data_IF_074071364134
#
_entry.id   IF_074071364134
#
_cell.length_a   1.000
_cell.length_b   1.000
_cell.length_c   1.000
_cell.angle_alpha   90.00
_cell.angle_beta   90.00
_cell.angle_gamma   90.00
#
_symmetry.space_group_name_H-M   'P 1'
#
loop_
_entity.id
_entity.type
_entity.pdbx_description
1 polymer ?
#
# COMPACT_ATOMS: atom_id res chain seq x y z
N UNK A 1 3.18 11.93 6.05
CA UNK A 1 2.51 10.37 5.78
C UNK A 1 3.64 9.61 6.13
N UNK A 2 2.98 8.54 7.23
CA UNK A 2 4.16 7.78 7.79
C UNK A 2 3.58 6.85 7.15
N UNK A 3 5.17 6.35 6.39
CA UNK A 3 5.16 4.87 5.75
C UNK A 3 5.97 3.51 6.68
N UNK A 4 5.35 2.90 6.41
CA UNK A 4 5.48 1.15 7.33
C UNK A 4 5.67 0.37 6.45
N UNK A 5 7.85 0.18 6.05
CA UNK A 5 7.98 -1.04 4.91
C UNK A 5 7.18 -2.46 5.38
N UNK A 6 7.11 -3.01 6.39
CA UNK A 6 7.30 -3.98 6.92
C UNK A 6 5.84 -4.21 8.07
N UNK A 7 4.59 -4.74 7.88
CA UNK A 7 3.54 -4.73 9.27
C UNK A 7 3.27 -6.18 8.98
N UNK A 8 3.90 -7.33 9.93
CA UNK A 8 3.59 -8.15 9.90
C UNK A 8 2.25 -8.90 11.03
N UNK A 9 1.25 -9.34 10.17
CA UNK A 9 0.06 -10.05 10.84
C UNK A 9 0.17 -10.99 10.45
N UNK A 10 -0.18 -12.30 11.93
CA UNK A 10 -0.83 -13.63 11.42
C UNK A 10 -1.72 -13.87 10.51
N UNK A 11 -1.46 -14.69 9.96
CA UNK A 11 -2.49 -15.00 9.07
C UNK A 11 -3.87 -15.70 9.63
N UNK A 12 -3.69 -15.92 10.69
CA UNK A 12 -4.71 -16.66 11.52
C UNK A 12 -5.92 -15.77 11.97
N UNK A 13 -5.26 -14.35 12.52
CA UNK A 13 -5.73 -13.28 13.02
C UNK A 13 -6.91 -12.56 11.44
N UNK A 14 -5.96 -12.47 10.57
CA UNK A 14 -6.84 -11.92 9.69
C UNK A 14 -8.01 -13.03 9.56
N UNK A 15 -7.98 -14.40 8.65
CA UNK A 15 -8.50 -15.27 8.46
C UNK A 15 -10.04 -15.24 9.11
N UNK A 16 -9.87 -14.83 10.79
CA UNK A 16 -10.57 -14.98 12.10
C UNK A 16 -11.85 -13.59 11.82
N UNK A 17 -11.72 -12.94 10.38
CA UNK A 17 -12.48 -11.69 10.81
C UNK A 17 -12.17 -11.30 9.60
N UNK A 18 -11.58 -11.86 8.39
CA UNK A 18 -12.24 -11.29 7.03
C UNK A 18 -12.85 -11.89 6.46
N UNK A 19 -13.55 -11.46 5.54
CA UNK A 19 -14.90 -12.73 5.11
C UNK A 19 -13.82 -13.57 4.04
N UNK A 20 -13.86 -14.51 3.64
CA UNK A 20 -13.28 -15.49 2.91
C UNK A 20 -13.15 -14.99 1.44
N UNK A 21 -14.53 -15.02 0.67
CA UNK A 21 -14.31 -14.44 -0.56
C UNK A 21 -13.76 -13.33 -1.23
N UNK A 22 -13.94 -12.24 -0.14
CA UNK A 22 -12.58 -10.87 -0.07
C UNK A 22 -11.19 -11.65 -0.64
N UNK A 23 -11.03 -12.36 0.59
CA UNK A 23 -9.66 -12.68 0.58
C UNK A 23 -9.33 -13.61 -0.47
N UNK A 24 -10.27 -14.48 -1.00
CA UNK A 24 -9.71 -14.87 -2.22
C UNK A 24 -10.19 -14.08 -3.41
N UNK A 25 -10.34 -13.28 -3.47
CA UNK A 25 -10.58 -11.75 -5.10
C UNK A 25 -9.43 -11.12 -4.80
N UNK A 26 -8.19 -11.31 -3.44
CA UNK A 26 -7.58 -10.13 -3.07
C UNK A 26 -7.55 -8.80 -2.18
N UNK A 27 -9.53 -8.71 -2.53
CA UNK A 27 -9.58 -7.16 -1.96
C UNK A 27 -9.18 -7.26 -0.29
N UNK A 28 -9.10 -6.50 0.31
CA UNK A 28 -9.03 -6.29 1.78
C UNK A 28 -10.45 -5.70 2.38
N UNK A 29 -10.83 -6.31 3.24
CA UNK A 29 -12.18 -6.47 4.14
C UNK A 29 -12.31 -5.72 4.66
N UNK A 30 -13.35 -5.07 5.47
CA UNK A 30 -13.44 -4.34 7.21
C UNK A 30 -12.87 -5.37 7.70
N UNK A 31 -13.02 -6.18 8.10
CA UNK A 31 -12.64 -7.21 8.68
C UNK A 31 -10.99 -7.25 9.02
N UNK A 32 -10.27 -7.47 7.74
CA UNK A 32 -8.99 -7.44 7.61
C UNK A 32 -8.72 -6.25 7.54
N UNK A 33 -9.18 -4.83 7.80
CA UNK A 33 -8.50 -3.53 7.86
C UNK A 33 -8.43 -3.24 8.88
N UNK A 34 -9.56 -4.02 10.09
CA UNK A 34 -9.69 -3.53 11.62
C UNK A 34 -8.60 -4.38 12.46
N UNK A 35 -8.35 -6.07 11.87
CA UNK A 35 -6.91 -5.96 12.15
C UNK A 35 -5.78 -5.73 12.11
N UNK A 36 -5.45 -4.83 10.69
CA UNK A 36 -4.33 -4.23 10.25
C UNK A 36 -4.43 -2.84 11.27
N UNK A 37 -5.50 -2.15 11.45
CA UNK A 37 -5.54 -0.79 12.57
C UNK A 37 -4.99 -1.01 14.06
N UNK A 38 -5.15 -2.09 14.67
CA UNK A 38 -4.95 -2.29 15.54
C UNK A 38 -3.06 -3.15 15.84
N UNK A 39 -3.11 -3.76 14.68
CA UNK A 39 -1.43 -3.88 14.67
C UNK A 39 -0.76 -2.65 14.56
N UNK A 40 -1.31 -1.65 13.59
CA UNK A 40 -0.83 -0.05 13.49
C UNK A 40 -0.62 0.32 15.00
N UNK A 41 -1.77 0.64 15.75
CA UNK A 41 -1.63 0.88 16.68
C UNK A 41 -0.49 0.46 18.07
N UNK A 42 -0.38 -0.76 17.65
CA UNK A 42 0.44 -1.59 18.38
C UNK A 42 1.72 -1.15 18.82
N UNK A 43 2.31 -1.24 16.90
CA UNK A 43 3.11 -1.03 16.40
C UNK A 43 3.95 0.36 16.79
N UNK A 44 3.22 1.42 16.14
CA UNK A 44 3.40 3.35 16.59
C UNK A 44 3.00 3.25 18.08
N UNK A 45 2.10 2.70 19.09
CA UNK A 45 2.19 3.14 20.14
C UNK A 45 1.23 4.26 19.92
N UNK A 46 -0.24 4.76 19.02
CA UNK A 46 -1.01 5.57 18.57
C UNK A 46 -2.27 5.40 19.13
N UNK A 47 -3.18 6.15 19.43
CA UNK A 47 -4.76 5.52 19.35
C UNK A 47 -5.50 5.25 17.86
N UNK A 48 -6.53 4.22 17.97
CA UNK A 48 -7.24 4.49 16.52
C UNK A 48 -7.61 5.78 16.40
N UNK A 49 -8.49 6.33 17.08
CA UNK A 49 -9.03 7.87 16.36
C UNK A 49 -7.63 8.92 15.96
N UNK A 50 -6.78 8.63 16.09
CA UNK A 50 -5.51 9.58 15.99
C UNK A 50 -5.10 8.95 14.60
N UNK A 51 -5.69 7.92 13.74
CA UNK A 51 -5.56 7.48 12.37
C UNK A 51 -6.29 8.06 11.91
N UNK A 52 -6.07 8.87 10.42
CA UNK A 52 -7.18 9.41 9.74
C UNK A 52 -7.51 8.34 8.66
N UNK A 53 -6.15 8.43 8.10
CA UNK A 53 -6.40 7.46 6.69
C UNK A 53 -5.23 5.55 6.75
N UNK A 54 -5.55 5.05 6.10
CA UNK A 54 -4.23 4.12 5.98
C UNK A 54 -4.85 4.06 4.30
N UNK A 55 -2.98 3.79 3.34
CA UNK A 55 -3.22 3.33 2.68
C UNK A 55 -2.68 1.85 2.74
N UNK A 56 -3.01 0.70 1.67
CA UNK A 56 -2.25 -0.29 1.48
C UNK A 56 -1.47 -0.43 0.16
N UNK A 57 -0.23 0.06 0.22
CA UNK A 57 0.67 -0.20 -0.91
C UNK A 57 0.79 -1.84 -1.44
N UNK A 58 1.11 -2.90 -0.51
CA UNK A 58 1.63 -4.02 -0.90
C UNK A 58 0.87 -5.20 0.22
N UNK A 59 0.54 -5.98 0.12
CA UNK A 59 0.32 -7.64 0.33
C UNK A 59 1.56 -8.35 0.25
N UNK A 60 1.90 -9.45 0.52
CA UNK A 60 2.36 -10.23 0.68
C UNK A 60 2.49 -11.60 1.87
N UNK A 61 2.82 -12.75 1.38
CA UNK A 61 3.12 -13.52 2.17
C UNK A 61 3.90 -14.00 2.91
N UNK A 62 4.27 -14.22 3.81
CA UNK A 62 6.25 -14.53 4.62
C UNK A 62 5.35 -15.81 5.02
N UNK A 63 6.26 -16.81 4.41
CA UNK A 63 5.89 -18.53 4.54
C UNK A 63 7.23 -19.18 4.69
N UNK A 64 7.79 -18.95 5.85
CA UNK A 64 9.06 -19.26 5.80
C UNK A 64 9.22 -19.82 6.89
N UNK A 65 8.50 -19.37 8.23
CA UNK A 65 7.79 -20.47 8.93
C UNK A 65 6.62 -21.18 9.17
N UNK A 66 6.43 -22.60 8.63
CA UNK A 66 5.85 -23.40 8.20
C UNK A 66 4.49 -23.17 9.29
N UNK A 67 5.04 -23.07 10.83
CA UNK A 67 4.10 -23.27 11.63
C UNK A 67 2.95 -22.06 12.10
N UNK A 68 4.03 -21.08 11.22
CA UNK A 68 3.34 -18.75 11.15
C UNK A 68 3.80 -18.76 10.28
N UNK A 69 2.57 -18.46 9.47
CA UNK A 69 2.12 -17.73 8.05
C UNK A 69 1.95 -16.56 8.67
N UNK A 70 2.78 -15.58 7.82
CA UNK A 70 2.35 -14.17 8.50
C UNK A 70 1.69 -13.19 7.07
N UNK A 71 0.96 -12.34 7.00
CA UNK A 71 0.76 -11.55 5.93
C UNK A 71 1.85 -10.46 6.25
N UNK A 72 2.85 -10.08 4.93
CA UNK A 72 3.58 -8.28 5.53
C UNK A 72 2.62 -7.41 4.75
N UNK A 73 2.30 -6.26 5.10
CA UNK A 73 2.18 -5.15 4.58
C UNK A 73 3.07 -4.41 4.47
N UNK A 74 2.50 -3.41 3.31
CA UNK A 74 3.54 -1.99 3.34
C UNK A 74 2.54 -0.72 3.12
N UNK A 75 2.28 -0.16 3.78
CA UNK A 75 1.23 0.88 3.52
C UNK A 75 1.89 2.53 4.43
N UNK A 76 0.94 3.38 3.72
CA UNK A 76 1.37 4.30 4.22
C UNK A 76 0.02 4.87 5.17
N UNK A 77 0.31 6.10 6.33
CA UNK A 77 -0.60 6.09 7.13
C UNK A 77 -0.31 7.70 7.52
N UNK A 78 -2.02 8.54 7.28
CA UNK A 78 -2.06 9.42 7.38
C UNK A 78 -2.50 9.35 9.05
N UNK A 79 -1.67 10.10 10.21
CA UNK A 79 -2.09 10.58 11.17
C UNK A 79 -1.72 11.90 11.93
N UNK A 80 -2.23 12.01 13.48
CA UNK A 80 -1.20 13.39 13.65
C UNK A 80 -0.31 13.27 14.64
N UNK A 81 0.78 14.62 14.30
CA UNK A 81 2.05 14.74 14.89
C UNK A 81 3.18 13.40 14.48
N UNK A 82 3.43 13.19 12.94
CA UNK A 82 3.32 12.24 12.56
C UNK A 82 5.16 12.15 12.97
N UNK A 83 5.97 13.87 12.56
CA UNK A 83 7.48 13.38 13.14
C UNK A 83 7.62 13.22 14.54
N UNK A 84 6.95 13.28 15.27
CA UNK A 84 7.10 13.23 16.71
C UNK A 84 7.11 11.56 16.81
N UNK A 85 6.13 10.92 16.36
CA UNK A 85 5.96 9.24 15.79
C UNK A 85 6.94 8.89 14.98
N UNK A 86 7.43 9.18 14.42
CA UNK A 86 8.50 8.56 13.49
C UNK A 86 9.97 8.71 14.24
N UNK A 87 10.23 9.92 15.05
CA UNK A 87 11.72 10.25 15.88
C UNK A 87 11.96 9.06 16.49
N UNK A 88 10.81 8.52 17.55
CA UNK A 88 11.20 7.46 17.96
C UNK A 88 11.09 5.84 17.78
N UNK A 89 11.06 5.80 15.86
CA UNK A 89 11.92 4.67 15.43
C UNK A 89 13.16 5.09 14.88
N UNK A 90 14.01 4.30 15.56
CA UNK A 90 15.76 4.60 14.96
C UNK A 90 15.22 3.24 13.06
N UNK A 91 14.29 2.49 13.27
CA UNK A 91 14.17 1.59 11.88
C UNK A 91 13.95 2.01 10.92
N UNK A 92 14.65 1.39 9.71
CA UNK A 92 14.23 1.92 8.71
C UNK A 92 12.91 1.71 8.42
N UNK A 93 12.59 0.72 9.06
CA UNK A 93 10.81 -0.02 8.59
C UNK A 93 9.76 1.23 8.76
N UNK A 94 9.75 2.33 9.37
CA UNK A 94 9.09 3.49 9.62
C UNK A 94 9.85 4.54 9.60
N UNK A 95 9.35 5.36 8.25
CA UNK A 95 9.78 6.81 7.86
C UNK A 95 8.81 7.90 7.55
N UNK A 96 8.98 8.49 7.15
CA UNK A 96 8.30 9.94 6.73
C UNK A 96 8.49 9.87 5.60
N UNK A 97 7.10 9.82 4.67
CA UNK A 97 7.24 10.08 3.51
C UNK A 97 6.16 11.34 3.21
N UNK A 98 6.89 12.32 2.49
CA UNK A 98 5.86 13.35 1.55
C UNK A 98 5.50 12.92 0.47
N UNK A 99 4.04 13.59 0.54
CA UNK A 99 2.96 13.16 -0.53
C UNK A 99 3.34 13.91 -1.31
N UNK A 100 3.51 12.85 -2.50
CA UNK A 100 3.87 13.42 -3.83
C UNK A 100 2.78 13.46 -4.48
N UNK A 101 2.39 14.32 -5.21
CA UNK A 101 1.31 14.26 -5.82
C UNK A 101 1.73 14.23 -7.48
N UNK A 102 1.61 13.10 -7.87
CA UNK A 102 2.17 12.68 -9.13
C UNK A 102 1.27 13.73 -10.13
N UNK A 103 1.15 15.22 -10.39
CA UNK A 103 0.36 15.85 -11.22
C UNK A 103 0.64 15.21 -12.93
N UNK A 104 -0.16 13.94 -13.37
CA UNK A 104 0.47 14.10 -14.96
C UNK A 104 -0.38 15.12 -15.67
N UNK A 105 0.71 15.94 -15.90
CA UNK A 105 0.55 17.04 -17.03
C UNK A 105 0.56 16.19 -18.21
N UNK A 106 -1.22 15.86 -18.82
CA UNK A 106 -1.29 15.11 -19.55
C UNK A 106 -1.20 16.38 -20.69
N UNK A 107 -0.19 15.96 -21.55
CA UNK A 107 0.21 17.65 -22.81
C UNK A 107 -1.11 17.22 -23.22
N UNK A 108 -2.02 18.54 -23.09
CA UNK A 108 -3.19 18.37 -24.47
C UNK A 108 -3.03 18.99 -25.28
N UNK A 109 -1.83 19.25 -25.46
CA UNK A 109 -1.11 20.04 -26.95
C UNK A 109 -0.71 19.48 -27.54
N UNK A 110 -1.10 18.61 -27.93
CA UNK A 110 -0.27 17.52 -29.23
C UNK A 110 -0.47 18.10 -30.50
N UNK A 111 -0.10 19.19 -31.06
CA UNK A 111 -0.16 19.77 -32.31
C UNK A 111 -0.96 18.84 -33.29
N UNK A 112 -2.32 19.00 -33.82
CA UNK A 112 -2.84 18.26 -34.88
C UNK A 112 -2.10 17.68 -36.13
N UNK A 113 -0.93 17.91 -36.16
CA UNK A 113 -0.33 17.52 -37.11
C UNK A 113 0.86 16.76 -37.24
N UNK A 114 1.22 16.08 -35.63
CA UNK A 114 1.49 14.88 -35.03
C UNK A 114 0.47 13.56 -35.55
N UNK A 115 -0.84 13.72 -35.74
CA UNK A 115 -1.63 12.36 -36.92
C UNK A 115 -0.76 11.26 -36.72
N UNK A 116 0.15 10.95 -37.20
CA UNK A 116 0.90 9.89 -37.73
C UNK A 116 1.01 8.51 -36.65
N UNK A 117 0.71 7.39 -37.04
CA UNK A 117 0.64 6.45 -36.43
C UNK A 117 1.72 6.17 -35.28
N UNK A 118 1.04 5.53 -33.96
CA UNK A 118 1.86 5.47 -33.05
C UNK A 118 2.68 4.19 -33.18
N UNK A 119 3.93 4.09 -32.88
CA UNK A 119 4.52 2.77 -33.18
C UNK A 119 5.01 2.31 -31.46
N UNK A 120 4.87 1.44 -31.29
CA UNK A 120 5.35 0.86 -29.90
C UNK A 120 6.16 0.06 -29.96
N UNK A 121 7.66 -0.22 -29.84
CA UNK A 121 8.66 -0.84 -30.22
C UNK A 121 8.97 -1.86 -28.75
N UNK A 122 8.21 -3.06 -28.97
CA UNK A 122 8.71 -3.51 -27.88
C UNK A 122 7.06 -4.37 -27.30
N UNK A 123 7.08 -5.74 -27.09
CA UNK A 123 6.17 -6.69 -26.79
C UNK A 123 6.12 -7.10 -25.48
N UNK A 124 6.67 -6.15 -24.02
CA UNK A 124 6.41 -6.51 -22.97
C UNK A 124 5.61 -5.73 -22.18
N UNK A 125 5.80 -6.14 -20.84
CA UNK A 125 4.15 -5.33 -20.12
C UNK A 125 4.04 -3.61 -20.19
N UNK A 126 4.84 -3.23 -20.31
CA UNK A 126 5.24 -1.72 -20.79
C UNK A 126 4.56 -1.28 -21.91
N UNK A 127 4.66 -1.84 -23.37
CA UNK A 127 4.56 -2.02 -24.42
C UNK A 127 3.01 -2.22 -24.81
N UNK A 128 2.61 -3.16 -24.02
CA UNK A 128 0.93 -4.23 -24.10
C UNK A 128 0.22 -2.92 -23.62
N UNK A 129 0.79 -2.29 -22.47
CA UNK A 129 -0.17 -1.17 -21.73
C UNK A 129 0.20 -0.18 -23.00
N UNK A 130 1.04 0.49 -23.14
CA UNK A 130 0.69 1.84 -23.84
C UNK A 130 -0.12 1.42 -25.30
N UNK A 131 0.05 0.31 -25.98
CA UNK A 131 -0.67 0.11 -27.13
C UNK A 131 -2.16 0.16 -26.24
N UNK A 132 -2.72 -0.25 -25.11
CA UNK A 132 -4.56 -0.65 -24.41
C UNK A 132 -5.03 0.94 -24.52
N UNK A 133 -4.08 1.84 -23.78
CA UNK A 133 -4.36 3.55 -23.91
C UNK A 133 -4.15 4.24 -25.14
#
# INVERSE_FOLDING_TARGET
>A
MIHIGQLKVLVEKVAAKADRQDLKKGIISAGEMSVIKKYIEKKLKIKADDIRNIEILKKSVDARKKEQLSFVYQLDIECDNEKKIVSRYKKNDVSLKEKKTIIRKINDNIPPENKGQTVIAGFGPAGIFAAYE
#
